data_IF_875008287345
#
_entry.id   IF_875008287345
#
_cell.length_a   1.000
_cell.length_b   1.000
_cell.length_c   1.000
_cell.angle_alpha   90.00
_cell.angle_beta   90.00
_cell.angle_gamma   90.00
#
_symmetry.space_group_name_H-M   'P 1'
#
loop_
_entity.id
_entity.type
_entity.pdbx_description
1 polymer ?
#
# COMPACT_ATOMS: atom_id res chain seq x y z
N UNK A 1 43.59 -48.69 -25.45
CA UNK A 1 42.21 -48.03 -25.29
C UNK A 1 41.69 -46.44 -25.11
N UNK A 2 40.94 -46.50 -25.87
CA UNK A 2 40.29 -45.07 -26.50
C UNK A 2 39.26 -44.91 -25.83
N UNK A 3 38.87 -44.23 -24.91
CA UNK A 3 38.00 -43.98 -24.66
C UNK A 3 36.90 -43.41 -25.34
N UNK A 4 36.11 -43.34 -25.98
CA UNK A 4 35.00 -42.04 -26.30
C UNK A 4 34.52 -41.01 -25.84
N UNK A 5 34.89 -39.60 -26.11
CA UNK A 5 34.94 -38.15 -25.52
C UNK A 5 32.44 -38.32 -25.53
N UNK A 6 31.62 -38.41 -24.96
CA UNK A 6 30.55 -38.39 -25.00
C UNK A 6 30.28 -36.85 -24.75
N UNK A 7 29.76 -36.60 -26.34
CA UNK A 7 29.34 -34.83 -25.96
C UNK A 7 27.51 -34.67 -25.65
N UNK A 8 27.97 -34.57 -24.49
CA UNK A 8 26.69 -33.68 -23.88
C UNK A 8 25.74 -33.14 -24.85
N UNK A 9 24.93 -32.63 -25.47
CA UNK A 9 24.00 -31.79 -25.94
C UNK A 9 23.08 -31.31 -24.77
N UNK A 10 23.64 -30.44 -24.12
CA UNK A 10 22.57 -29.81 -23.51
C UNK A 10 21.60 -28.64 -24.24
N UNK A 11 20.17 -29.50 -24.46
CA UNK A 11 19.27 -28.85 -25.02
C UNK A 11 18.65 -27.62 -24.04
N UNK A 12 19.13 -26.39 -24.54
CA UNK A 12 17.87 -25.79 -23.83
C UNK A 12 16.90 -25.67 -24.57
N UNK A 13 15.50 -25.87 -23.35
CA UNK A 13 14.24 -25.90 -22.97
C UNK A 13 14.12 -24.66 -23.46
N UNK A 14 14.16 -23.87 -24.27
CA UNK A 14 13.95 -22.20 -24.44
C UNK A 14 12.11 -22.17 -24.28
N UNK A 15 11.98 -22.07 -23.11
CA UNK A 15 9.97 -21.88 -22.89
C UNK A 15 9.38 -20.74 -23.76
N UNK A 16 9.46 -21.09 -25.49
CA UNK A 16 8.41 -20.16 -25.92
C UNK A 16 7.51 -19.30 -25.03
N UNK A 17 7.33 -17.78 -24.58
CA UNK A 17 6.41 -17.55 -24.15
C UNK A 17 4.95 -18.19 -25.01
N UNK A 18 4.29 -19.20 -24.32
CA UNK A 18 3.16 -19.60 -24.94
C UNK A 18 1.91 -18.26 -24.82
N UNK A 19 1.82 -17.39 -25.89
CA UNK A 19 0.42 -16.62 -26.44
C UNK A 19 -0.54 -17.96 -25.89
N UNK A 20 -1.07 -17.33 -24.99
CA UNK A 20 -2.52 -17.58 -25.26
C UNK A 20 -3.24 -18.47 -26.07
N UNK A 21 -3.28 -19.43 -26.70
CA UNK A 21 -3.50 -20.00 -27.82
C UNK A 21 -4.80 -19.92 -27.73
N UNK A 22 -6.18 -20.07 -28.72
CA UNK A 22 -7.46 -20.91 -28.45
C UNK A 22 -7.00 -22.56 -27.87
N UNK A 23 -7.91 -22.98 -27.16
CA UNK A 23 -7.85 -24.64 -27.18
C UNK A 23 -7.66 -25.26 -27.69
N UNK A 24 -6.63 -26.13 -28.18
CA UNK A 24 -6.57 -27.48 -28.63
C UNK A 24 -7.00 -28.69 -28.33
N UNK A 25 -8.07 -28.93 -28.58
CA UNK A 25 -9.10 -30.12 -28.00
C UNK A 25 -8.57 -31.68 -28.20
N UNK A 26 -8.32 -31.29 -29.36
CA UNK A 26 -6.80 -32.89 -29.66
C UNK A 26 -6.10 -33.56 -29.03
N UNK A 27 -5.07 -32.06 -27.98
CA UNK A 27 -4.51 -31.95 -27.01
C UNK A 27 -4.90 -31.91 -25.76
N UNK A 28 -6.53 -31.80 -25.30
CA UNK A 28 -6.70 -32.15 -24.38
C UNK A 28 -6.56 -33.08 -23.24
N UNK A 29 -5.76 -32.78 -21.92
CA UNK A 29 -5.98 -33.90 -21.17
C UNK A 29 -5.76 -33.81 -19.64
N UNK A 30 -6.30 -32.19 -19.46
CA UNK A 30 -6.85 -31.91 -18.01
C UNK A 30 -8.31 -32.04 -17.98
N UNK A 31 -8.68 -32.01 -16.83
CA UNK A 31 -10.73 -32.53 -16.34
C UNK A 31 -10.64 -30.83 -17.38
N UNK A 32 -10.64 -29.76 -17.25
CA UNK A 32 -10.86 -28.34 -17.39
C UNK A 32 -10.88 -28.30 -18.87
N UNK A 33 -9.90 -28.66 -19.34
CA UNK A 33 -9.68 -28.80 -20.90
C UNK A 33 -11.04 -30.14 -21.54
N UNK A 34 -10.98 -31.01 -21.35
CA UNK A 34 -11.82 -31.94 -21.58
C UNK A 34 -13.66 -31.47 -21.47
N UNK A 35 -13.29 -30.74 -19.83
CA UNK A 35 -14.93 -29.84 -19.97
C UNK A 35 -15.29 -28.46 -20.98
N UNK A 36 -14.23 -27.30 -21.57
CA UNK A 36 -14.16 -27.07 -22.47
C UNK A 36 -14.64 -27.47 -23.58
N UNK A 37 -13.48 -28.56 -24.00
CA UNK A 37 -13.66 -29.37 -25.43
C UNK A 37 -15.21 -29.97 -25.95
N UNK A 38 -15.58 -30.04 -24.72
CA UNK A 38 -17.17 -30.79 -24.65
C UNK A 38 -18.87 -30.02 -25.16
N UNK A 39 -18.47 -28.84 -24.52
CA UNK A 39 -19.18 -27.67 -24.78
C UNK A 39 -18.93 -26.58 -25.77
N UNK A 40 -19.26 -26.53 -27.07
CA UNK A 40 -18.95 -25.62 -28.08
C UNK A 40 -19.28 -24.33 -27.84
N UNK A 41 -19.82 -23.90 -26.99
CA UNK A 41 -19.57 -22.55 -26.60
C UNK A 41 -19.01 -22.23 -25.57
N UNK A 42 -18.42 -22.97 -24.70
CA UNK A 42 -16.39 -22.77 -24.18
C UNK A 42 -15.91 -22.79 -24.96
N UNK A 43 -15.48 -23.55 -26.25
CA UNK A 43 -14.32 -23.57 -27.29
C UNK A 43 -14.88 -21.95 -27.84
N UNK A 44 -15.99 -21.85 -28.27
CA UNK A 44 -15.89 -20.29 -28.69
C UNK A 44 -15.85 -19.16 -27.95
N UNK A 45 -15.99 -19.11 -25.76
CA UNK A 45 -15.45 -18.23 -25.66
C UNK A 45 -14.09 -18.26 -25.51
N UNK A 46 -13.29 -19.38 -25.18
CA UNK A 46 -12.06 -19.74 -25.33
C UNK A 46 -11.05 -19.01 -26.15
N UNK A 47 -12.08 -19.28 -27.21
CA UNK A 47 -11.16 -18.78 -28.87
C UNK A 47 -11.49 -17.13 -28.80
N UNK A 48 -12.44 -16.42 -28.49
CA UNK A 48 -12.65 -14.98 -28.04
C UNK A 48 -11.59 -14.41 -27.09
N UNK A 49 -11.16 -14.99 -25.83
CA UNK A 49 -10.49 -14.46 -24.76
C UNK A 49 -9.33 -14.72 -25.56
N UNK A 50 -8.63 -15.60 -25.83
CA UNK A 50 -7.78 -16.08 -27.00
C UNK A 50 -7.01 -14.54 -27.59
N UNK A 51 -8.41 -14.02 -28.10
CA UNK A 51 -7.82 -12.90 -29.50
C UNK A 51 -8.21 -11.53 -28.71
N UNK A 52 -8.72 -11.70 -27.59
CA UNK A 52 -8.64 -10.56 -26.66
C UNK A 52 -7.33 -10.75 -26.05
N UNK A 53 -6.69 -11.01 -25.44
CA UNK A 53 -5.30 -11.41 -25.26
C UNK A 53 -4.43 -11.05 -25.93
N UNK A 54 -4.47 -11.45 -27.51
CA UNK A 54 -3.71 -11.53 -28.35
C UNK A 54 -3.45 -10.10 -28.72
N UNK A 55 -5.00 -9.30 -28.39
CA UNK A 55 -4.90 -7.68 -28.89
C UNK A 55 -4.32 -7.32 -28.12
N UNK A 56 -4.93 -6.83 -26.97
CA UNK A 56 -4.12 -5.82 -25.76
C UNK A 56 -2.75 -5.96 -25.76
N UNK A 57 -2.02 -7.45 -25.95
CA UNK A 57 -0.70 -7.22 -25.91
C UNK A 57 -0.40 -6.80 -27.61
N UNK A 58 -1.05 -6.73 -28.47
CA UNK A 58 -0.50 -5.63 -29.19
C UNK A 58 -0.56 -3.86 -29.24
N UNK A 59 -1.03 -4.03 -28.31
CA UNK A 59 -1.30 -2.39 -27.57
C UNK A 59 -0.09 -1.96 -26.68
N UNK A 60 0.80 -2.25 -26.47
CA UNK A 60 1.79 -1.87 -26.22
C UNK A 60 3.40 -2.38 -26.95
N UNK A 61 4.59 -1.76 -26.82
CA UNK A 61 5.35 -2.10 -27.11
C UNK A 61 6.47 -1.90 -25.93
N UNK A 62 6.01 -1.93 -24.72
CA UNK A 62 6.78 -1.81 -23.81
C UNK A 62 7.03 -2.95 -23.19
N UNK A 63 8.38 -3.53 -22.48
CA UNK A 63 8.21 -5.17 -22.49
C UNK A 63 7.92 -5.18 -21.43
N UNK A 64 8.32 -4.55 -20.35
CA UNK A 64 7.81 -4.97 -19.16
C UNK A 64 6.36 -4.26 -18.88
N UNK A 65 5.51 -3.48 -19.26
CA UNK A 65 3.74 -3.55 -19.30
C UNK A 65 3.49 -5.09 -19.60
N UNK A 66 3.94 -5.34 -21.16
CA UNK A 66 3.88 -6.67 -21.79
C UNK A 66 4.14 -7.51 -21.06
N UNK A 67 4.96 -8.05 -20.21
CA UNK A 67 5.71 -9.31 -19.03
C UNK A 67 4.18 -9.21 -18.12
N UNK A 68 4.14 -8.30 -17.61
CA UNK A 68 2.85 -7.69 -16.25
C UNK A 68 1.78 -8.63 -17.28
N UNK A 69 1.37 -8.07 -18.84
CA UNK A 69 -0.08 -8.59 -19.30
C UNK A 69 0.16 -10.18 -19.30
N UNK A 70 1.83 -10.91 -19.41
CA UNK A 70 1.75 -12.26 -19.16
C UNK A 70 1.69 -12.90 -18.45
N UNK A 71 1.98 -12.15 -17.11
CA UNK A 71 2.45 -12.89 -15.89
C UNK A 71 0.12 -12.64 -15.28
N UNK A 72 -0.15 -11.71 -15.09
CA UNK A 72 -1.94 -11.45 -15.21
C UNK A 72 -2.63 -13.12 -16.29
N UNK A 73 -2.42 -13.19 -17.40
CA UNK A 73 -3.09 -14.10 -17.92
C UNK A 73 -2.81 -15.72 -17.40
N UNK A 74 -1.21 -15.54 -17.05
CA UNK A 74 -0.96 -16.68 -16.91
C UNK A 74 -1.44 -17.49 -15.27
N UNK A 75 -1.44 -16.08 -14.43
CA UNK A 75 -2.63 -16.43 -12.99
C UNK A 75 -3.55 -16.61 -12.87
N UNK A 76 -4.61 -15.66 -14.19
CA UNK A 76 -5.99 -16.18 -14.16
C UNK A 76 -6.26 -17.64 -14.80
N UNK A 77 -5.30 -18.10 -15.72
CA UNK A 77 -5.59 -19.68 -16.12
C UNK A 77 -5.19 -20.53 -14.90
N UNK A 78 -3.91 -20.15 -13.98
CA UNK A 78 -3.88 -20.76 -12.93
C UNK A 78 -4.90 -21.33 -11.99
N UNK A 79 -5.60 -20.18 -11.80
CA UNK A 79 -6.82 -20.31 -11.04
C UNK A 79 -7.71 -20.73 -11.05
N UNK A 80 -8.01 -20.39 -12.59
CA UNK A 80 -9.28 -21.10 -13.70
C UNK A 80 -9.00 -23.19 -13.26
N UNK A 81 -8.17 -23.30 -13.45
CA UNK A 81 -7.44 -24.89 -13.76
C UNK A 81 -7.55 -25.39 -11.97
N UNK A 82 -6.98 -24.53 -11.37
CA UNK A 82 -6.79 -25.07 -9.71
C UNK A 82 -8.75 -25.10 -9.29
N UNK A 83 -9.49 -23.59 -9.09
CA UNK A 83 -10.73 -23.47 -8.73
C UNK A 83 -11.60 -24.93 -8.96
N UNK A 84 -11.82 -25.09 -10.63
CA UNK A 84 -12.39 -25.33 -11.96
C UNK A 84 -11.98 -27.27 -11.46
N UNK A 85 -10.96 -27.40 -11.48
CA UNK A 85 -10.40 -28.24 -11.08
C UNK A 85 -11.72 -29.34 -9.57
N UNK A 86 -11.19 -28.53 -9.06
CA UNK A 86 -12.28 -28.46 -7.36
C UNK A 86 -13.83 -28.64 -7.79
N UNK A 87 -14.16 -27.99 -8.34
CA UNK A 87 -15.72 -28.12 -9.10
C UNK A 87 -15.94 -29.61 -9.85
N UNK A 88 -15.26 -30.52 -10.07
CA UNK A 88 -15.39 -32.09 -10.56
C UNK A 88 -16.34 -32.21 -9.50
N UNK A 89 -16.11 -32.32 -7.98
CA UNK A 89 -16.11 -33.01 -7.11
C UNK A 89 -16.94 -32.10 -5.72
N UNK A 90 -17.03 -31.22 -6.31
CA UNK A 90 -17.65 -29.97 -5.48
C UNK A 90 -19.02 -29.91 -4.83
N UNK A 91 -19.23 -29.59 -3.94
CA UNK A 91 -20.77 -29.28 -3.57
C UNK A 91 -21.31 -27.99 -4.07
N UNK A 92 -22.13 -28.01 -4.72
CA UNK A 92 -22.86 -26.20 -4.57
C UNK A 92 -23.22 -25.90 -3.20
N UNK A 93 -22.65 -25.32 -2.65
CA UNK A 93 -23.06 -25.01 -1.33
C UNK A 93 -24.58 -24.42 -1.34
N UNK A 94 -25.57 -24.23 -2.34
CA UNK A 94 -26.64 -23.33 -2.35
C UNK A 94 -27.53 -24.47 -2.11
N UNK A 95 -27.26 -25.92 -3.18
CA UNK A 95 -28.20 -27.24 -3.16
C UNK A 95 -28.14 -28.32 -2.14
N UNK A 96 -26.54 -28.31 -1.68
CA UNK A 96 -25.99 -28.99 -1.18
C UNK A 96 -25.53 -30.50 -1.73
N UNK A 97 -25.96 -30.13 -3.09
CA UNK A 97 -25.27 -31.31 -3.99
C UNK A 97 -23.96 -31.56 -4.99
N UNK A 98 -23.82 -32.51 -5.58
CA UNK A 98 -22.89 -32.09 -6.77
C UNK A 98 -22.91 -31.37 -7.71
N UNK A 99 -21.81 -30.30 -7.85
CA UNK A 99 -22.23 -29.50 -9.80
C UNK A 99 -22.82 -30.58 -10.45
N UNK A 100 -23.67 -30.18 -11.49
CA UNK A 100 -23.79 -30.85 -12.46
C UNK A 100 -23.29 -30.49 -13.67
N UNK A 101 -22.70 -31.41 -14.84
CA UNK A 101 -22.08 -31.55 -15.93
C UNK A 101 -22.67 -29.33 -16.58
N UNK A 102 -23.53 -29.30 -16.77
CA UNK A 102 -24.27 -27.74 -17.67
C UNK A 102 -24.07 -26.97 -16.12
N UNK A 103 -23.90 -26.92 -14.97
CA UNK A 103 -23.60 -25.96 -13.82
C UNK A 103 -22.31 -25.82 -13.90
N UNK A 104 -21.41 -26.50 -13.92
CA UNK A 104 -20.21 -26.87 -14.13
C UNK A 104 -19.83 -25.62 -15.75
N UNK A 105 -20.39 -26.00 -16.32
CA UNK A 105 -19.71 -25.27 -17.77
C UNK A 105 -20.22 -24.06 -17.72
N UNK A 106 -21.44 -23.77 -17.52
CA UNK A 106 -22.10 -22.09 -16.82
C UNK A 106 -21.00 -21.65 -16.25
N UNK A 107 -20.84 -22.19 -14.80
CA UNK A 107 -19.44 -21.32 -14.07
C UNK A 107 -18.57 -20.88 -15.09
N UNK A 108 -17.62 -21.71 -15.96
CA UNK A 108 -16.55 -21.67 -16.56
C UNK A 108 -16.95 -20.64 -17.74
N UNK A 109 -17.97 -20.88 -18.52
CA UNK A 109 -18.57 -19.86 -19.51
C UNK A 109 -18.41 -18.47 -18.61
N UNK A 110 -18.85 -18.25 -17.99
CA UNK A 110 -18.88 -16.86 -17.30
C UNK A 110 -17.14 -16.29 -16.54
N UNK A 111 -16.34 -17.03 -16.00
CA UNK A 111 -15.28 -16.81 -15.72
C UNK A 111 -14.80 -16.18 -17.22
N UNK A 112 -14.59 -16.89 -18.26
CA UNK A 112 -14.08 -16.93 -19.59
C UNK A 112 -14.71 -15.43 -19.71
N UNK A 113 -15.94 -15.35 -20.19
CA UNK A 113 -16.93 -14.08 -20.68
C UNK A 113 -16.16 -12.97 -19.78
N UNK A 114 -16.22 -12.86 -18.64
CA UNK A 114 -15.42 -11.83 -17.80
C UNK A 114 -14.25 -11.42 -18.24
N UNK A 115 -13.39 -12.30 -18.32
CA UNK A 115 -12.08 -12.32 -18.55
C UNK A 115 -11.98 -11.64 -19.67
N UNK A 116 -12.79 -12.13 -20.60
CA UNK A 116 -12.56 -11.77 -22.22
C UNK A 116 -12.69 -10.29 -22.17
N UNK A 117 -13.73 -9.66 -21.36
CA UNK A 117 -14.45 -8.38 -21.04
C UNK A 117 -13.17 -7.15 -20.52
N UNK A 118 -12.58 -7.62 -19.47
CA UNK A 118 -11.56 -7.10 -18.40
C UNK A 118 -10.52 -6.86 -19.62
N UNK A 119 -9.83 -8.26 -20.29
CA UNK A 119 -8.94 -7.95 -21.23
C UNK A 119 -9.41 -6.86 -22.46
N UNK A 120 -10.90 -6.48 -23.12
CA UNK A 120 -11.17 -5.48 -23.72
C UNK A 120 -11.47 -4.32 -22.92
N UNK A 121 -11.45 -3.96 -22.06
CA UNK A 121 -12.22 -2.83 -21.55
C UNK A 121 -10.67 -1.22 -21.55
N UNK A 122 -11.61 -0.46 -22.00
CA UNK A 122 -10.79 0.31 -22.24
C UNK A 122 -11.04 1.67 -21.83
N UNK A 123 -9.98 2.13 -20.93
CA UNK A 123 -10.16 3.39 -19.66
C UNK A 123 -10.92 4.44 -20.37
N UNK A 124 -11.09 5.33 -19.33
CA UNK A 124 -12.14 6.31 -19.46
C UNK A 124 -11.13 7.62 -20.74
N UNK A 125 -12.29 7.81 -21.37
CA UNK A 125 -11.75 8.81 -22.88
C UNK A 125 -10.51 9.19 -23.08
N UNK A 126 -10.06 9.77 -21.91
CA UNK A 126 -8.35 10.56 -22.35
C UNK A 126 -7.48 9.97 -22.69
N UNK A 127 -7.53 8.78 -22.50
CA UNK A 127 -6.37 7.86 -22.84
C UNK A 127 -6.54 6.77 -23.93
N UNK A 128 -7.65 6.64 -24.47
CA UNK A 128 -8.14 5.39 -25.23
C UNK A 128 -7.39 3.88 -25.01
N UNK A 129 -6.69 3.58 -23.76
CA UNK A 129 -5.89 2.51 -24.20
C UNK A 129 -6.57 1.41 -23.44
N UNK A 130 -6.52 0.26 -23.48
CA UNK A 130 -6.89 -0.92 -22.19
C UNK A 130 -6.39 -0.78 -20.84
N UNK A 131 -7.38 -0.72 -20.27
CA UNK A 131 -7.69 -0.21 -18.68
C UNK A 131 -6.35 -0.81 -18.11
N UNK A 132 -6.07 -1.92 -18.31
CA UNK A 132 -4.46 -2.69 -18.27
C UNK A 132 -3.26 -2.51 -18.01
N UNK A 133 -3.42 -1.64 -19.04
CA UNK A 133 -1.92 -1.04 -19.44
C UNK A 133 -2.24 0.28 -18.91
N UNK A 134 -3.22 0.81 -18.88
CA UNK A 134 -3.21 2.18 -18.17
C UNK A 134 -2.83 2.06 -16.73
N UNK A 135 -3.59 1.17 -15.86
CA UNK A 135 -2.84 0.53 -14.76
C UNK A 135 -1.65 0.48 -14.65
N UNK A 136 -0.91 -0.04 -15.75
CA UNK A 136 0.58 -0.33 -15.08
C UNK A 136 1.34 1.14 -15.25
N UNK A 137 0.46 1.70 -16.37
CA UNK A 137 1.40 3.29 -16.20
C UNK A 137 1.27 4.14 -15.32
N UNK A 138 0.08 4.12 -14.81
CA UNK A 138 -0.41 4.80 -13.36
C UNK A 138 0.12 4.37 -12.35
N UNK A 139 0.57 3.38 -12.00
CA UNK A 139 1.36 2.46 -10.72
C UNK A 139 2.89 2.81 -10.93
N UNK A 140 3.79 2.65 -12.58
CA UNK A 140 4.87 3.17 -12.48
C UNK A 140 5.30 4.77 -12.49
N UNK A 141 4.30 5.46 -12.50
CA UNK A 141 4.15 7.37 -12.53
C UNK A 141 3.76 7.54 -11.13
N UNK A 142 3.27 6.83 -10.27
CA UNK A 142 3.35 7.17 -8.74
C UNK A 142 4.62 6.59 -8.44
N UNK A 143 5.01 5.26 -8.54
CA UNK A 143 6.22 5.01 -7.97
C UNK A 143 7.13 6.03 -8.15
N UNK A 144 7.48 6.42 -9.39
CA UNK A 144 8.86 7.16 -9.87
C UNK A 144 8.57 8.38 -8.99
N UNK A 145 7.92 8.79 -8.00
CA UNK A 145 7.37 9.45 -7.05
C UNK A 145 8.40 9.23 -5.74
N UNK A 146 9.20 8.35 -5.90
CA UNK A 146 9.46 7.76 -4.72
C UNK A 146 10.92 6.96 -4.64
N UNK A 147 11.93 6.87 -3.79
CA UNK A 147 13.39 5.64 -4.00
C UNK A 147 13.16 4.50 -4.58
N UNK A 148 11.66 4.05 -3.88
CA UNK A 148 11.54 2.61 -4.38
C UNK A 148 12.74 1.91 -3.46
N UNK A 149 13.08 0.71 -3.73
CA UNK A 149 14.20 -0.31 -3.34
C UNK A 149 13.61 -1.40 -3.09
N UNK A 150 14.21 -2.68 -1.48
CA UNK A 150 14.43 -4.30 -1.92
C UNK A 150 12.53 -4.22 -1.08
N UNK A 151 12.31 -3.33 -0.90
CA UNK A 151 11.10 -4.04 -0.10
C UNK A 151 9.51 -2.94 -1.04
N UNK A 152 9.98 -2.81 -2.21
CA UNK A 152 8.86 -1.67 -3.19
C UNK A 152 8.49 -3.00 -3.89
N UNK A 153 7.11 -2.92 -3.97
CA UNK A 153 6.28 -3.80 -5.10
C UNK A 153 5.44 -4.49 -4.82
N UNK A 154 4.45 -5.49 -5.18
CA UNK A 154 3.31 -6.54 -5.06
C UNK A 154 3.63 -8.00 -4.41
N UNK A 155 3.31 -8.65 -4.08
CA UNK A 155 2.60 -9.54 -3.31
C UNK A 155 1.30 -9.87 -3.85
N UNK A 156 0.94 -10.87 -4.90
CA UNK A 156 -0.48 -10.90 -5.36
C UNK A 156 -0.97 -12.12 -5.74
N UNK A 157 -1.89 -12.66 -4.85
CA UNK A 157 -2.57 -14.06 -5.39
C UNK A 157 -4.13 -14.05 -6.13
N UNK A 158 -4.39 -14.52 -6.30
CA UNK A 158 -6.01 -14.40 -7.24
C UNK A 158 -6.69 -16.47 -7.31
N UNK A 159 -7.51 -16.03 -7.24
CA UNK A 159 -8.36 -16.95 -7.07
C UNK A 159 -10.06 -16.81 -7.40
N UNK A 160 -11.04 -18.10 -7.72
CA UNK A 160 -12.13 -17.43 -7.69
C UNK A 160 -12.84 -17.76 -6.64
N UNK A 161 -13.69 -16.71 -6.39
CA UNK A 161 -14.28 -16.83 -5.36
C UNK A 161 -15.85 -16.60 -5.39
N UNK A 162 -16.32 -18.14 -4.69
CA UNK A 162 -17.95 -17.87 -4.91
C UNK A 162 -18.88 -16.88 -4.98
N UNK A 163 -19.87 -16.57 -5.96
CA UNK A 163 -21.00 -15.12 -5.95
C UNK A 163 -22.14 -16.39 -5.70
N UNK A 164 -23.30 -15.42 -5.70
CA UNK A 164 -24.80 -15.92 -5.35
C UNK A 164 -24.68 -16.55 -6.70
N UNK A 165 -24.41 -16.70 -7.91
CA UNK A 165 -25.34 -17.57 -9.05
C UNK A 165 -23.54 -17.62 -9.86
N UNK A 166 -22.57 -17.33 -9.47
CA UNK A 166 -21.37 -17.25 -10.46
C UNK A 166 -20.25 -17.61 -9.61
N UNK A 167 -19.00 -17.36 -10.18
CA UNK A 167 -17.99 -17.16 -9.42
C UNK A 167 -17.32 -16.22 -10.06
N UNK A 168 -16.34 -15.17 -9.12
CA UNK A 168 -15.47 -14.20 -9.47
C UNK A 168 -14.39 -14.43 -9.96
N UNK A 169 -13.56 -13.86 -10.18
CA UNK A 169 -12.11 -13.57 -10.37
C UNK A 169 -11.38 -12.69 -9.52
N UNK A 170 -11.40 -13.12 -8.31
CA UNK A 170 -10.99 -11.97 -7.27
C UNK A 170 -9.37 -12.14 -6.77
N UNK A 171 -8.60 -11.33 -6.97
CA UNK A 171 -6.96 -10.77 -6.88
C UNK A 171 -6.81 -10.19 -5.03
N UNK A 172 -5.88 -10.65 -4.64
CA UNK A 172 -5.58 -10.26 -3.29
C UNK A 172 -4.25 -10.04 -2.67
N UNK A 173 -3.63 -9.44 -1.90
CA UNK A 173 -2.25 -9.58 -1.04
C UNK A 173 -1.87 -8.03 -0.90
N UNK A 174 -0.93 -7.84 -1.32
CA UNK A 174 -0.04 -6.47 -0.51
C UNK A 174 0.47 -5.52 -1.68
N UNK A 175 0.55 -4.37 -2.15
CA UNK A 175 0.92 -3.27 -2.39
C UNK A 175 2.01 -2.76 -1.45
N UNK A 176 3.35 -2.89 -1.58
CA UNK A 176 4.34 -2.47 -0.78
C UNK A 176 4.91 -1.11 -1.81
N UNK A 177 4.88 0.02 -1.14
CA UNK A 177 5.57 1.31 -1.44
C UNK A 177 6.75 1.67 -0.57
N UNK A 178 8.08 2.56 -0.98
CA UNK A 178 9.20 2.09 -0.29
C UNK A 178 9.99 3.85 -0.52
N UNK A 179 10.25 4.35 0.34
CA UNK A 179 10.98 5.76 0.09
C UNK A 179 12.05 6.02 1.31
N UNK A 180 13.78 6.10 0.95
CA UNK A 180 14.35 6.06 1.59
C UNK A 180 14.05 4.90 2.67
N UNK A 181 14.58 4.68 3.85
CA UNK A 181 14.22 4.09 5.22
C UNK A 181 12.61 3.53 5.38
N UNK A 182 11.51 4.61 4.92
CA UNK A 182 10.39 4.42 5.21
C UNK A 182 9.32 3.05 4.30
N UNK A 183 8.75 2.30 4.80
CA UNK A 183 7.90 2.11 3.36
C UNK A 183 6.12 1.52 4.31
N UNK A 184 5.74 2.08 3.38
CA UNK A 184 3.98 1.90 3.41
C UNK A 184 3.24 0.84 2.81
N UNK A 185 2.14 0.40 3.05
CA UNK A 185 1.86 -0.56 2.26
C UNK A 185 0.01 -0.78 2.38
N UNK A 186 -0.35 -1.26 1.56
CA UNK A 186 -2.16 -1.64 1.69
C UNK A 186 -1.82 -3.26 1.55
N UNK A 187 -2.67 -3.51 2.01
CA UNK A 187 -3.24 -5.52 1.92
C UNK A 187 -4.70 -5.07 1.50
N UNK A 188 -5.12 -5.92 0.89
CA UNK A 188 -6.44 -6.19 0.34
C UNK A 188 -6.73 -7.66 0.63
N UNK A 189 -7.62 -7.81 0.97
CA UNK A 189 -8.30 -9.41 1.60
C UNK A 189 -9.31 -9.55 1.35
N UNK A 190 -10.06 -10.69 1.46
CA UNK A 190 -11.60 -10.74 1.14
C UNK A 190 -11.55 -11.89 2.20
N UNK A 191 -12.69 -11.66 3.37
CA UNK A 191 -13.55 -12.79 3.66
C UNK A 191 -14.97 -12.22 3.68
N UNK A 192 -15.79 -13.04 4.78
CA UNK A 192 -16.87 -13.60 5.39
C UNK A 192 -17.97 -12.41 3.77
N UNK A 193 -17.38 -12.42 2.88
CA UNK A 193 -18.45 -11.70 1.41
C UNK A 193 -17.55 -10.17 1.49
N UNK A 194 -17.05 -9.97 2.18
CA UNK A 194 -16.48 -8.43 2.03
C UNK A 194 -15.08 -8.00 1.71
N UNK A 195 -14.69 -7.26 0.92
CA UNK A 195 -12.99 -7.17 0.93
C UNK A 195 -12.91 -5.73 1.90
N UNK A 196 -11.61 -6.33 2.76
CA UNK A 196 -11.05 -5.67 4.07
C UNK A 196 -9.34 -4.92 3.49
N UNK A 197 -9.47 -3.83 4.07
CA UNK A 197 -8.09 -2.90 3.36
C UNK A 197 -7.76 -3.10 4.61
N UNK A 198 -6.39 -3.27 4.73
CA UNK A 198 -5.22 -2.82 6.15
C UNK A 198 -4.07 -1.99 5.16
N UNK A 199 -4.16 -0.71 5.82
CA UNK A 199 -3.22 -0.21 5.92
C UNK A 199 -1.90 -0.05 6.89
N UNK A 200 -0.67 -0.24 6.36
CA UNK A 200 0.63 -0.43 7.52
C UNK A 200 1.92 1.36 6.56
N UNK A 201 2.40 1.07 8.22
CA UNK A 201 3.94 1.91 8.00
C UNK A 201 4.07 1.46 8.80
N UNK A 202 5.87 1.27 8.15
CA UNK A 202 7.11 0.52 8.79
C UNK A 202 8.26 1.61 8.54
N UNK A 203 9.56 1.30 9.14
CA UNK A 203 10.91 1.08 8.58
C UNK A 203 11.93 0.22 8.50
N UNK A 204 12.54 0.50 7.92
CA UNK A 204 14.00 -0.18 7.52
C UNK A 204 14.93 0.34 8.57
N UNK A 205 15.37 -0.95 9.31
CA UNK A 205 15.67 -0.62 10.95
C UNK A 205 17.19 -1.74 10.81
N UNK A 206 18.21 -1.62 10.31
CA UNK A 206 19.16 -2.36 10.44
C UNK A 206 19.02 -3.31 9.25
N UNK A 207 18.57 -2.69 8.20
CA UNK A 207 18.09 -3.93 7.12
C UNK A 207 17.28 -4.50 6.66
N UNK A 208 16.17 -4.39 7.91
CA UNK A 208 15.04 -4.85 8.02
C UNK A 208 14.00 -4.23 8.17
N UNK A 209 12.48 -4.66 7.44
CA UNK A 209 11.33 -3.76 7.91
C UNK A 209 11.38 -4.34 9.64
N UNK A 210 10.65 -3.15 10.18
CA UNK A 210 9.95 -3.02 11.40
C UNK A 210 8.51 -2.19 11.29
N UNK A 211 7.89 -3.19 11.69
CA UNK A 211 6.00 -2.86 11.65
C UNK A 211 6.14 -1.64 12.40
N UNK A 212 5.87 -0.21 11.96
CA UNK A 212 5.43 0.53 13.42
C UNK A 212 3.91 0.92 13.72
N UNK A 213 2.82 0.37 12.76
CA UNK A 213 1.50 0.70 12.93
C UNK A 213 0.92 0.44 12.02
N UNK A 214 -0.58 -0.21 11.94
CA UNK A 214 -1.53 -0.72 11.25
C UNK A 214 -2.76 -0.10 11.55
N UNK A 215 -3.47 0.50 10.47
CA UNK A 215 -4.69 1.02 10.37
C UNK A 215 -5.66 -0.04 9.62
N UNK A 216 -6.31 -1.28 10.57
CA UNK A 216 -7.33 -2.40 10.35
C UNK A 216 -8.53 -1.86 8.96
N UNK A 217 -9.26 -2.94 8.56
CA UNK A 217 -10.47 -2.94 8.23
C UNK A 217 -11.65 -2.75 9.11
N UNK A 218 -12.67 -1.88 8.62
CA UNK A 218 -13.75 -1.24 9.18
C UNK A 218 -13.34 -0.48 10.30
N UNK A 219 -12.21 0.43 10.43
CA UNK A 219 -11.65 1.38 10.81
C UNK A 219 -12.00 2.50 10.04
N UNK A 220 -12.94 3.31 10.01
CA UNK A 220 -12.99 4.52 9.13
C UNK A 220 -11.89 5.93 8.83
N UNK A 221 -11.37 5.95 10.25
CA UNK A 221 -10.03 7.53 10.24
C UNK A 221 -8.61 6.57 10.38
N UNK A 222 -7.90 6.93 9.01
CA UNK A 222 -7.05 6.17 9.14
C UNK A 222 -5.91 7.51 8.67
N UNK A 223 -6.63 8.80 8.75
CA UNK A 223 -5.30 9.78 8.50
C UNK A 223 -4.23 9.93 9.47
N UNK A 224 -3.16 10.75 9.42
CA UNK A 224 -2.51 11.09 10.60
C UNK A 224 -3.00 11.82 11.81
N UNK A 225 -2.66 11.15 12.55
CA UNK A 225 -2.22 10.89 14.00
C UNK A 225 -4.09 10.68 14.37
N UNK A 226 -4.48 9.97 13.56
CA UNK A 226 -6.32 9.20 13.71
C UNK A 226 -6.02 8.22 15.19
N UNK A 227 -6.96 8.27 16.25
CA UNK A 227 -6.29 6.87 16.71
C UNK A 227 -7.06 5.53 16.14
N UNK A 228 -7.43 5.62 14.95
CA UNK A 228 -7.83 3.99 14.11
C UNK A 228 -6.25 3.48 13.70
N UNK A 229 -4.95 3.98 13.77
CA UNK A 229 -3.71 3.37 13.91
C UNK A 229 -3.52 2.86 15.49
N UNK A 230 -3.14 1.75 15.44
CA UNK A 230 -2.71 0.71 16.66
C UNK A 230 -1.62 1.37 17.39
N UNK A 231 -2.16 1.89 18.33
CA UNK A 231 -0.77 2.72 19.60
C UNK A 231 0.26 2.36 19.58
N UNK A 232 1.28 2.98 20.06
CA UNK A 232 2.55 3.20 20.26
C UNK A 232 3.27 2.04 21.10
N UNK A 233 2.22 1.10 21.92
CA UNK A 233 2.05 0.08 23.07
C UNK A 233 1.25 -1.10 22.61
N UNK A 234 0.56 -0.95 21.67
CA UNK A 234 -0.20 -2.91 21.90
C UNK A 234 0.07 -3.23 19.74
N UNK A 235 0.97 -4.67 20.55
CA UNK A 235 1.25 -5.22 19.05
C UNK A 235 0.54 -5.22 17.61
N UNK A 236 1.63 -4.32 16.83
CA UNK A 236 0.96 -4.86 15.24
C UNK A 236 0.01 -5.60 15.09
N UNK A 237 -0.88 -5.51 14.06
CA UNK A 237 -1.59 -6.69 13.85
C UNK A 237 -0.67 -8.19 13.43
N UNK A 238 -1.04 -9.21 14.14
CA UNK A 238 0.10 -10.21 13.87
C UNK A 238 -0.05 -11.05 12.50
N UNK A 239 -0.85 -10.71 11.23
CA UNK A 239 -0.96 -11.22 10.21
C UNK A 239 -0.23 -9.94 9.21
N UNK A 240 0.03 -9.07 9.90
CA UNK A 240 0.64 -7.60 8.94
C UNK A 240 2.38 -7.78 9.51
N UNK A 241 2.29 -8.52 10.55
CA UNK A 241 3.45 -8.32 11.14
C UNK A 241 4.02 -9.67 10.55
N UNK A 242 3.40 -11.28 10.55
CA UNK A 242 4.31 -11.92 9.71
C UNK A 242 4.28 -11.57 7.72
N UNK A 243 3.91 -10.96 7.59
CA UNK A 243 3.85 -10.46 6.16
C UNK A 243 5.39 -9.46 5.59
N UNK A 244 5.11 -8.43 7.16
CA UNK A 244 6.88 -7.95 6.93
C UNK A 244 7.86 -8.43 7.19
N UNK A 245 7.87 -9.79 8.39
CA UNK A 245 8.43 -10.31 8.39
C UNK A 245 8.70 -11.56 7.17
N UNK A 246 8.61 -11.47 6.33
CA UNK A 246 8.69 -12.49 5.08
C UNK A 246 8.95 -11.33 3.62
N UNK A 247 8.51 -10.44 3.91
CA UNK A 247 8.37 -9.44 2.61
C UNK A 247 10.02 -9.50 1.58
N UNK A 248 10.76 -9.91 2.20
CA UNK A 248 12.08 -9.85 1.97
C UNK A 248 12.38 -11.46 1.50
N UNK A 249 11.71 -12.24 1.73
CA UNK A 249 12.10 -13.88 1.50
C UNK A 249 11.60 -14.31 0.21
N UNK A 250 10.81 -13.50 -0.95
CA UNK A 250 10.08 -13.27 -2.40
C UNK A 250 10.17 -12.19 -2.80
N UNK A 251 10.63 -12.60 -3.93
CA UNK A 251 10.98 -11.36 -4.88
C UNK A 251 9.50 -10.76 -4.79
N UNK A 252 9.36 -9.49 -4.77
CA UNK A 252 7.91 -8.78 -5.16
C UNK A 252 7.72 -8.12 -6.60
N UNK A 253 6.57 -8.41 -7.42
CA UNK A 253 6.48 -7.71 -8.56
C UNK A 253 6.56 -6.31 -8.56
N UNK A 254 7.52 -5.99 -9.87
CA UNK A 254 7.54 -4.24 -9.18
C UNK A 254 5.59 -4.09 -9.85
N UNK A 255 5.59 -4.48 -10.62
CA UNK A 255 4.23 -3.60 -11.55
C UNK A 255 3.34 -5.12 -11.15
N UNK A 256 2.26 -5.16 -10.92
CA UNK A 256 0.67 -5.67 -11.06
C UNK A 256 -0.21 -4.81 -11.20
N UNK A 257 -1.00 -5.81 -12.31
CA UNK A 257 -2.90 -4.89 -12.62
C UNK A 257 -4.08 -5.38 -11.88
N UNK A 258 -3.59 -6.72 -11.38
CA UNK A 258 -4.77 -7.24 -11.04
C UNK A 258 -5.37 -7.04 -9.60
N UNK A 259 -4.75 -6.23 -8.52
CA UNK A 259 -5.12 -5.54 -7.31
C UNK A 259 -5.93 -4.50 -8.16
N UNK A 260 -7.40 -4.41 -7.47
CA UNK A 260 -8.21 -3.77 -7.95
C UNK A 260 -8.73 -2.74 -6.79
N UNK A 261 -7.91 -1.07 -7.09
CA UNK A 261 -7.79 -0.18 -6.09
C UNK A 261 -7.82 0.99 -6.96
N UNK A 262 -9.33 1.56 -7.52
CA UNK A 262 -9.05 2.37 -8.69
C UNK A 262 -8.64 3.42 -7.86
N UNK A 263 -8.90 3.84 -6.63
CA UNK A 263 -8.34 5.43 -5.83
C UNK A 263 -7.05 4.68 -5.03
N UNK A 264 -6.32 4.28 -5.64
CA UNK A 264 -5.00 3.81 -4.12
C UNK A 264 -4.14 5.19 -5.13
N UNK A 265 -4.08 5.77 -5.96
CA UNK A 265 -2.96 6.92 -6.33
C UNK A 265 -3.15 7.84 -6.10
N UNK A 266 -4.64 8.03 -5.82
CA UNK A 266 -5.49 9.19 -5.61
C UNK A 266 -5.56 9.66 -3.90
N UNK A 267 -5.52 8.60 -2.87
CA UNK A 267 -6.06 8.51 -1.43
C UNK A 267 -4.54 9.42 -1.16
N UNK A 268 -4.64 10.22 -0.26
CA UNK A 268 -3.51 11.86 0.02
C UNK A 268 -2.92 10.14 1.19
N UNK A 269 -3.40 9.71 1.92
CA UNK A 269 -2.64 9.04 2.82
C UNK A 269 -1.23 8.32 2.28
N UNK A 270 -0.97 7.77 1.12
CA UNK A 270 -0.09 7.11 0.69
C UNK A 270 1.12 7.68 0.82
N UNK A 271 0.90 9.07 -0.03
CA UNK A 271 2.28 9.87 -0.28
C UNK A 271 2.35 10.16 1.09
N UNK A 272 1.49 10.97 2.07
CA UNK A 272 1.89 11.18 3.47
C UNK A 272 2.73 10.42 4.27
N UNK A 273 2.24 9.41 3.92
CA UNK A 273 2.82 7.98 4.90
C UNK A 273 4.56 7.99 4.41
N UNK A 274 4.39 8.16 3.13
CA UNK A 274 6.02 7.77 2.23
C UNK A 274 6.90 9.13 2.66
N UNK A 275 6.43 10.64 2.74
CA UNK A 275 6.87 11.65 3.01
C UNK A 275 6.85 12.08 4.21
N UNK A 276 5.88 11.97 4.85
CA UNK A 276 5.86 12.88 6.54
C UNK A 276 6.44 12.38 7.68
N UNK A 277 8.17 12.89 8.35
CA UNK A 277 8.83 11.82 9.14
C UNK A 277 7.65 11.97 10.41
N UNK A 278 6.85 12.31 10.55
CA UNK A 278 5.72 12.36 11.87
C UNK A 278 4.93 11.24 11.64
N UNK A 279 4.23 11.32 10.51
CA UNK A 279 2.79 9.93 9.74
C UNK A 279 4.01 8.19 10.72
N UNK A 280 2.78 7.49 11.39
CA UNK A 280 0.97 7.80 11.08
C UNK A 280 0.75 8.82 12.54
N UNK A 281 1.44 8.81 13.35
CA UNK A 281 1.45 9.87 15.03
C UNK A 281 1.18 11.18 15.25
N UNK A 282 2.14 11.63 14.31
CA UNK A 282 2.54 13.68 13.79
C UNK A 282 3.75 13.31 14.50
N UNK A 283 4.53 14.13 14.31
CA UNK A 283 6.27 14.84 14.68
C UNK A 283 6.12 14.02 16.56
N UNK A 284 6.90 13.10 16.44
CA UNK A 284 7.25 13.01 18.03
C UNK A 284 8.09 13.85 18.31
N UNK A 285 7.96 14.71 18.83
CA UNK A 285 9.32 15.63 19.06
C UNK A 285 9.06 15.57 20.80
N UNK A 286 10.58 15.20 20.89
CA UNK A 286 11.09 15.16 22.68
C UNK A 286 11.25 16.42 22.94
N UNK A 287 9.96 16.87 23.44
CA UNK A 287 9.24 18.08 24.13
C UNK A 287 10.95 18.59 25.41
N UNK A 288 11.06 17.01 25.94
CA UNK A 288 12.13 17.65 27.27
C UNK A 288 13.64 17.75 26.69
N UNK A 289 13.87 16.90 25.81
CA UNK A 289 15.01 17.56 25.11
C UNK A 289 15.17 19.22 24.07
N UNK A 290 14.44 18.99 24.03
CA UNK A 290 13.95 20.81 22.94
C UNK A 290 14.05 22.31 24.07
N UNK A 291 13.14 21.64 25.37
CA UNK A 291 12.76 22.79 26.23
C UNK A 291 14.52 22.41 27.11
N UNK A 292 14.89 21.61 27.32
CA UNK A 292 16.63 21.76 27.89
C UNK A 292 17.57 22.28 26.91
N UNK A 293 17.47 21.93 25.54
CA UNK A 293 18.57 22.82 24.63
C UNK A 293 18.24 24.25 24.67
N UNK A 294 16.57 24.89 25.14
CA UNK A 294 16.49 26.27 25.29
C UNK A 294 16.94 26.76 26.05
N UNK A 295 16.90 25.98 27.65
CA UNK A 295 17.14 26.40 28.50
C UNK A 295 18.66 26.32 28.87
N UNK A 296 19.78 25.26 28.31
CA UNK A 296 21.12 25.74 27.88
C UNK A 296 21.25 26.63 26.85
N UNK A 297 20.35 27.25 25.91
CA UNK A 297 20.81 28.87 25.23
C UNK A 297 21.23 29.86 26.54
N UNK A 298 21.92 31.14 26.04
CA UNK A 298 21.96 32.37 26.56
C UNK A 298 20.89 32.47 27.65
N UNK A 299 21.18 32.76 28.79
CA UNK A 299 19.92 33.48 30.05
C UNK A 299 19.29 34.23 29.78
N UNK A 300 18.72 34.68 29.52
CA UNK A 300 18.09 36.28 29.90
C UNK A 300 18.26 36.84 30.97
N UNK A 301 18.63 38.78 30.69
CA UNK A 301 18.96 39.28 32.23
C UNK A 301 17.86 40.16 31.76
N UNK A 302 17.55 40.92 33.27
CA UNK A 302 16.32 41.90 33.28
C UNK A 302 15.09 41.79 32.47
N UNK A 303 14.85 42.83 31.09
CA UNK A 303 14.03 42.56 30.37
C UNK A 303 14.09 41.99 29.08
N UNK A 304 15.53 41.70 28.98
CA UNK A 304 15.80 40.56 27.89
C UNK A 304 14.98 39.75 27.35
N UNK A 305 14.77 39.20 25.76
CA UNK A 305 14.05 38.12 25.11
C UNK A 305 15.39 37.82 23.99
N UNK A 306 15.42 36.65 24.59
CA UNK A 306 16.81 35.66 23.45
C UNK A 306 15.67 34.97 22.69
N UNK A 307 15.75 35.31 21.62
CA UNK A 307 14.87 34.70 20.71
C UNK A 307 15.51 32.97 20.40
N UNK A 308 14.93 32.41 20.31
CA UNK A 308 15.07 30.71 20.53
C UNK A 308 14.42 30.17 18.97
N UNK A 309 13.91 30.81 18.35
CA UNK A 309 12.93 30.27 17.13
C UNK A 309 13.48 29.28 16.59
N UNK A 310 15.49 29.71 16.35
CA UNK A 310 15.92 28.44 15.46
C UNK A 310 16.00 27.45 15.96
N UNK A 311 16.12 27.08 17.21
CA UNK A 311 16.22 25.88 18.21
C UNK A 311 14.82 25.31 17.99
N UNK A 312 13.34 25.95 18.51
CA UNK A 312 11.99 25.11 18.08
C UNK A 312 11.93 24.88 16.41
N UNK A 313 12.14 25.68 15.94
CA UNK A 313 12.18 25.16 14.47
C UNK A 313 12.59 23.92 13.89
N UNK A 314 13.91 23.34 14.60
CA UNK A 314 14.65 22.01 14.31
C UNK A 314 13.71 20.96 15.16
N UNK A 315 12.36 21.46 15.78
CA UNK A 315 11.93 20.36 16.66
C UNK A 315 10.13 20.13 15.92
N UNK A 316 10.15 21.48 15.18
CA UNK A 316 8.44 21.79 14.91
C UNK A 316 9.15 22.83 13.35
N UNK A 317 9.70 21.66 11.85
CA UNK A 317 10.32 22.29 10.57
C UNK A 317 8.47 22.69 10.30
N UNK A 318 8.84 24.10 9.47
CA UNK A 318 7.81 24.63 8.21
C UNK A 318 7.04 23.36 7.62
N UNK A 319 5.63 23.89 7.54
CA UNK A 319 4.96 22.78 6.97
C UNK A 319 4.20 21.59 7.82
N UNK A 320 4.66 21.31 9.54
CA UNK A 320 3.69 20.58 10.14
C UNK A 320 2.51 21.04 10.41
N UNK A 321 2.17 19.99 10.61
CA UNK A 321 0.09 20.31 11.07
C UNK A 321 -0.32 20.58 12.45
N UNK A 322 -0.81 21.59 12.40
CA UNK A 322 -1.20 22.33 13.62
C UNK A 322 -1.68 20.86 14.85
N UNK A 323 -1.92 19.94 14.14
CA UNK A 323 -3.10 19.13 15.15
C UNK A 323 -1.77 18.36 15.78
N UNK A 324 -0.26 17.88 14.70
CA UNK A 324 0.14 17.48 14.89
C UNK A 324 0.95 18.69 16.43
N UNK A 325 1.02 19.32 16.31
CA UNK A 325 1.74 20.41 17.52
C UNK A 325 0.72 20.73 18.56
N UNK A 326 -0.69 20.53 18.21
CA UNK A 326 -1.40 20.83 19.26
C UNK A 326 -1.41 19.39 20.25
N UNK A 327 -1.34 18.57 19.75
CA UNK A 327 -0.87 17.68 20.41
C UNK A 327 0.26 16.76 20.83
N UNK A 328 1.06 17.40 20.52
CA UNK A 328 2.62 17.08 21.55
C UNK A 328 2.70 18.08 23.11
N UNK A 329 2.04 18.90 22.56
CA UNK A 329 1.68 19.83 23.49
C UNK A 329 0.22 19.60 24.28
N UNK A 330 0.42 18.13 24.72
CA UNK A 330 -0.83 18.15 25.69
C UNK A 330 -0.02 18.87 26.78
N UNK A 331 -1.16 19.49 27.52
CA UNK A 331 -0.89 20.29 29.02
C UNK A 331 -0.41 19.04 29.83
N UNK A 332 1.44 19.86 30.47
CA UNK A 332 1.82 19.59 31.43
C UNK A 332 2.08 20.28 32.77
N UNK A 333 2.84 19.80 33.54
CA UNK A 333 2.91 20.97 34.72
C UNK A 333 4.07 21.93 34.48
N UNK A 334 4.97 21.81 33.52
CA UNK A 334 6.14 23.02 33.47
C UNK A 334 5.08 23.66 31.79
N UNK A 335 4.65 23.51 30.80
CA UNK A 335 4.07 24.06 29.88
C UNK A 335 2.14 24.09 29.66
N UNK A 336 1.78 24.89 29.04
CA UNK A 336 0.38 25.11 29.12
C UNK A 336 0.14 25.75 27.22
N UNK A 337 -0.74 25.38 26.71
CA UNK A 337 -1.14 26.11 25.81
C UNK A 337 -2.23 27.52 25.92
N UNK A 338 -1.52 28.54 25.60
CA UNK A 338 -2.65 29.92 26.01
C UNK A 338 -3.27 30.43 25.14
N UNK A 339 -3.00 30.10 24.16
CA UNK A 339 -4.13 30.64 22.80
C UNK A 339 -3.81 29.48 21.37
N UNK A 340 -5.36 28.95 21.35
CA UNK A 340 -5.20 27.90 20.27
C UNK A 340 -6.57 28.40 19.52
N UNK A 341 -6.17 29.24 17.92
CA UNK A 341 -7.04 29.64 16.80
C UNK A 341 -6.43 29.11 15.68
N UNK A 342 -7.72 29.07 14.90
CA UNK A 342 -7.40 28.42 13.36
C UNK A 342 -5.82 28.71 12.76
N UNK A 343 -5.26 29.81 12.94
CA UNK A 343 -4.27 30.35 12.31
C UNK A 343 -3.27 30.77 13.23
N UNK A 344 -2.90 30.45 14.31
CA UNK A 344 -2.07 30.33 15.08
C UNK A 344 -2.47 29.92 17.05
N UNK A 345 -1.46 29.39 17.15
CA UNK A 345 -0.88 28.30 18.56
C UNK A 345 -0.21 29.25 19.18
N UNK A 346 -0.25 29.79 20.78
CA UNK A 346 0.53 30.23 21.96
C UNK A 346 0.62 29.46 23.09
N UNK A 347 2.30 28.95 22.89
CA UNK A 347 2.53 27.58 24.24
C UNK A 347 3.58 28.77 24.73
N UNK A 348 3.25 28.32 26.39
CA UNK A 348 4.09 28.95 27.54
C UNK A 348 4.33 27.86 28.13
N UNK A 349 5.60 28.21 28.31
CA UNK A 349 7.25 27.18 29.31
C UNK A 349 7.23 27.42 30.68
N UNK A 350 7.35 27.25 31.81
CA UNK A 350 7.82 27.88 33.00
C UNK A 350 8.74 26.74 33.80
N UNK A 351 9.89 27.11 33.70
CA UNK A 351 11.10 26.38 34.56
C UNK A 351 11.56 27.24 35.96
N UNK A 352 11.04 26.68 36.84
CA UNK A 352 11.81 27.03 38.18
C UNK A 352 10.28 28.24 38.83
N UNK A 353 10.37 28.55 40.02
CA UNK A 353 9.75 29.72 40.56
C UNK A 353 10.08 30.96 40.78
N UNK A 354 9.89 32.01 40.34
CA UNK A 354 10.62 33.53 40.40
C UNK A 354 10.67 33.89 42.07
N UNK A 355 9.92 33.38 42.43
CA UNK A 355 10.13 33.77 44.17
C UNK A 355 11.38 32.97 44.99
N UNK A 356 11.60 31.97 44.32
CA UNK A 356 12.93 30.79 45.04
C UNK A 356 13.57 30.56 44.11
N UNK A 357 13.39 31.01 43.09
CA UNK A 357 15.00 30.70 41.95
C UNK A 357 15.53 31.88 41.07
N UNK A 358 16.41 32.09 41.62
CA UNK A 358 16.85 33.49 40.94
C UNK A 358 17.11 33.13 39.50
N UNK A 359 16.78 31.90 38.83
CA UNK A 359 17.19 31.52 37.37
C UNK A 359 15.73 31.10 36.75
N UNK A 360 15.03 31.27 37.48
CA UNK A 360 13.90 31.62 36.68
C UNK A 360 13.11 31.62 35.58
N UNK A 361 13.17 30.87 33.97
CA UNK A 361 12.80 31.48 32.98
C UNK A 361 11.62 30.76 32.82
N UNK A 362 10.90 31.75 31.64
CA UNK A 362 9.80 31.27 30.74
C UNK A 362 10.20 31.12 29.60
N UNK A 363 9.87 30.17 28.41
CA UNK A 363 9.77 30.46 27.07
C UNK A 363 8.23 30.46 26.61
N UNK A 364 8.16 31.83 25.45
CA UNK A 364 6.58 31.66 25.11
C UNK A 364 7.27 31.53 23.34
N UNK A 365 6.42 30.31 22.67
CA UNK A 365 6.52 29.92 21.23
C UNK A 365 5.06 30.54 20.60
N UNK A 366 5.04 30.86 19.42
CA UNK A 366 4.11 31.59 18.81
C UNK A 366 4.46 30.88 17.61
N UNK A 367 2.99 29.86 16.68
CA UNK A 367 3.40 29.28 15.86
C UNK A 367 2.63 29.56 14.67
N UNK A 368 2.35 29.96 13.57
CA UNK A 368 1.65 30.73 12.45
C UNK A 368 1.03 30.40 11.64
N UNK A 369 -0.04 29.21 11.04
CA UNK A 369 -0.50 28.51 10.00
C UNK A 369 -0.83 29.16 9.06
N UNK A 370 -0.85 28.57 7.93
CA UNK A 370 -1.33 28.71 6.62
C UNK A 370 -2.80 28.32 6.56
N UNK A 371 -3.74 28.49 5.33
CA UNK A 371 -5.02 28.15 5.08
C UNK A 371 -4.91 26.70 5.32
N UNK A 372 -3.94 25.84 4.75
CA UNK A 372 -4.30 24.14 5.25
C UNK A 372 -4.14 23.72 6.36
N UNK A 373 -3.48 24.41 7.57
CA UNK A 373 -3.48 24.61 8.73
C UNK A 373 -2.21 23.84 8.83
N UNK A 374 -1.33 24.37 8.20
CA UNK A 374 0.31 24.06 7.81
C UNK A 374 1.31 25.18 8.36
N UNK A 375 2.49 24.62 9.29
CA UNK A 375 2.93 25.61 9.96
C UNK A 375 3.57 26.42 9.17
N UNK A 376 3.43 27.88 9.14
CA UNK A 376 4.50 28.95 7.87
C UNK A 376 5.19 29.22 8.88
N UNK A 377 5.36 30.08 10.12
CA UNK A 377 6.09 30.54 10.96
C UNK A 377 6.21 29.71 12.37
N UNK A 378 7.33 29.82 12.96
CA UNK A 378 7.75 29.73 13.93
C UNK A 378 7.98 31.61 15.10
N UNK A 379 7.90 31.92 15.81
CA UNK A 379 8.60 32.55 16.93
C UNK A 379 8.44 32.53 18.34
N UNK A 380 9.96 32.61 18.88
CA UNK A 380 10.06 32.04 19.95
C UNK A 380 10.75 32.73 20.91
N UNK A 381 10.57 32.83 22.00
CA UNK A 381 11.70 34.09 22.42
C UNK A 381 11.84 33.21 24.22
N UNK A 382 12.69 33.50 25.09
CA UNK A 382 13.49 32.89 26.71
C UNK A 382 13.14 34.22 27.04
N UNK A 383 12.68 34.25 28.16
CA UNK A 383 11.79 35.79 28.91
C UNK A 383 12.91 34.79 30.78
N UNK A 384 13.25 35.78 31.81
CA UNK A 384 13.19 35.70 32.65
C UNK A 384 12.17 35.64 33.43
N UNK A 385 12.06 35.07 33.79
CA UNK A 385 10.65 34.85 34.84
C UNK A 385 10.33 36.32 35.98
N UNK A 386 9.60 36.70 35.71
CA UNK A 386 9.04 37.83 36.58
C UNK A 386 8.28 37.97 38.18
#
# INVERSE_FOLDING_TARGET
MKSPAVAIFLLAFMSQPALARPMDCARASAAIEHLICADSRLVTADAAMASAYASILRRTDDPEIRSVLLASQRRWMAARDQNFEALRDGIDPRTGEPYTPQARSHIVLKAIEARTRQLGRIADQASARPELIQRAIDQRAFDAGFTGGRFAGSSVACEFVPQADAYAYGCFGTRFHQNNNRICSVSQDWASGDLYQTRAVAEVIDGKPKLIATCRPGIQDCAEGSPGWSTRSGDPDADTQRLYDQVDKTPLARLDVELDDPQEFDDPWLTQCLTAPGFPWGLSVDLNAMFDEVYASKKPVGFEQVDVSSVITRYFPLNTRKAALTRAFTPSRTWTIVEDLPDRLVIRDNRGRAIVDPDASSVVMTFAFNKDSLLSQVHAVRVKSQ
#
